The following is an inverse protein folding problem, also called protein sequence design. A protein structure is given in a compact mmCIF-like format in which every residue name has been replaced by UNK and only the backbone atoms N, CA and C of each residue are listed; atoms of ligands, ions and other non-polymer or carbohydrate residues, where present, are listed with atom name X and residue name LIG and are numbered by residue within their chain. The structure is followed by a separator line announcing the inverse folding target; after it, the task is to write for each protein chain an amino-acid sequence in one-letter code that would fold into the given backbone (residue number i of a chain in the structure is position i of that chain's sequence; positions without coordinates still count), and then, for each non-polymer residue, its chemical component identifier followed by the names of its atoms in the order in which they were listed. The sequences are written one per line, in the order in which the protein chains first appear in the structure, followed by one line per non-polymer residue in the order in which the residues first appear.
data_IF_301677565261
#
_entry.id   IF_301677565261
#
_cell.length_a   1.000
_cell.length_b   1.000
_cell.length_c   1.000
_cell.angle_alpha   90.00
_cell.angle_beta   90.00
_cell.angle_gamma   90.00
#
_symmetry.space_group_name_H-M   'P 1'
#
loop_
_entity.id
_entity.type
_entity.pdbx_description
1 polymer ?
#
# COMPACT_ATOMS: atom_id res chain seq x y z
N UNK A 1 -15.98 -3.20 12.42
CA UNK A 1 -14.68 -2.77 12.07
C UNK A 1 -14.05 -2.09 12.42
N UNK A 2 -14.94 -0.83 13.18
CA UNK A 2 -14.55 0.15 13.82
C UNK A 2 -13.84 0.08 15.33
N UNK A 3 -14.20 -1.03 16.34
CA UNK A 3 -13.36 -1.89 17.37
C UNK A 3 -11.58 -1.61 16.96
N UNK A 4 -11.22 -2.07 15.56
CA UNK A 4 -10.29 -2.50 15.05
C UNK A 4 -9.68 -0.91 14.88
N UNK A 5 -10.08 -0.14 14.15
CA UNK A 5 -9.76 1.65 13.93
C UNK A 5 -9.14 1.96 15.45
N UNK A 6 -10.05 2.14 16.56
CA UNK A 6 -10.38 2.89 17.60
C UNK A 6 -8.69 2.06 18.61
N UNK A 7 -8.79 0.96 18.31
CA UNK A 7 -7.12 0.30 18.82
C UNK A 7 -6.07 0.79 18.36
N UNK A 8 -6.40 0.73 16.69
CA UNK A 8 -4.94 1.22 16.44
C UNK A 8 -4.72 2.78 16.35
N UNK A 9 -5.96 3.54 16.45
CA UNK A 9 -5.61 4.74 16.89
C UNK A 9 -4.85 4.84 18.50
N UNK A 10 -5.82 4.37 19.21
CA UNK A 10 -5.43 4.57 20.88
C UNK A 10 -3.88 3.82 20.99
N UNK A 11 -3.27 2.86 20.17
CA UNK A 11 -1.83 2.32 20.27
C UNK A 11 -1.02 3.42 19.77
N UNK A 12 -1.19 3.87 18.60
CA UNK A 12 -0.67 5.55 18.14
C UNK A 12 -0.25 6.37 19.13
N UNK A 13 -1.43 6.83 19.84
CA UNK A 13 -1.50 7.67 20.71
C UNK A 13 -1.18 7.25 22.31
N UNK A 14 -0.86 6.09 22.57
CA UNK A 14 0.30 5.55 23.49
C UNK A 14 1.33 5.84 23.42
N UNK A 15 1.87 5.67 21.83
CA UNK A 15 3.29 5.67 21.63
C UNK A 15 3.94 7.10 21.21
N UNK A 16 2.75 7.76 21.41
CA UNK A 16 3.45 9.52 20.62
C UNK A 16 4.77 9.85 22.08
N UNK A 17 4.70 9.42 23.06
CA UNK A 17 5.81 9.97 23.82
C UNK A 17 7.20 9.48 23.14
N UNK A 18 7.08 8.19 22.99
CA UNK A 18 8.11 7.42 21.92
C UNK A 18 8.56 7.63 20.53
N UNK A 19 7.47 7.67 20.45
CA UNK A 19 7.99 8.53 18.34
C UNK A 19 8.52 9.70 18.78
N UNK A 20 8.01 11.23 19.43
CA UNK A 20 8.23 12.01 19.41
C UNK A 20 9.91 12.21 20.26
N UNK A 21 10.63 11.31 21.18
CA UNK A 21 11.76 11.02 21.45
C UNK A 21 12.55 10.68 19.97
N UNK A 22 12.17 9.77 19.03
CA UNK A 22 12.36 9.42 17.27
C UNK A 22 12.65 7.72 17.75
N UNK A 23 11.95 7.51 18.82
CA UNK A 23 12.06 5.82 18.57
C UNK A 23 10.59 5.45 18.73
N UNK A 24 10.49 4.38 17.46
CA UNK A 24 8.94 3.72 17.40
C UNK A 24 7.95 4.25 16.68
N UNK A 25 8.92 5.66 16.05
CA UNK A 25 7.85 6.45 15.14
C UNK A 25 7.30 5.18 14.01
N UNK A 26 5.52 5.40 13.52
CA UNK A 26 5.13 4.57 12.76
C UNK A 26 3.84 5.25 12.28
N UNK A 27 3.74 5.58 11.17
CA UNK A 27 2.73 5.90 9.85
C UNK A 27 1.63 4.57 9.33
N UNK A 28 1.17 4.07 10.31
CA UNK A 28 0.44 2.83 9.43
C UNK A 28 -0.40 3.48 8.68
N UNK A 29 -0.65 2.09 7.59
CA UNK A 29 -1.80 2.04 6.50
C UNK A 29 -2.74 1.13 6.70
N UNK A 30 -3.70 0.95 7.28
CA UNK A 30 -4.75 0.30 7.10
C UNK A 30 -5.66 0.01 6.55
N UNK A 31 -5.96 -1.14 5.86
CA UNK A 31 -6.65 -1.96 4.67
C UNK A 31 -7.97 -2.53 5.20
N UNK A 32 -8.77 -2.73 4.90
CA UNK A 32 -10.25 -3.95 5.88
C UNK A 32 -11.41 -3.87 4.37
N UNK A 33 -12.08 -4.76 4.64
CA UNK A 33 -13.49 -5.22 4.03
C UNK A 33 -14.08 -5.10 5.47
N UNK A 34 -15.62 -4.18 5.34
CA UNK A 34 -16.18 -3.61 5.89
C UNK A 34 -17.52 -4.84 5.07
N UNK A 35 -18.12 -6.14 6.10
CA UNK A 35 -18.68 -7.03 5.70
C UNK A 35 -20.30 -6.45 5.81
N UNK A 36 -20.17 -5.64 6.69
CA UNK A 36 -21.89 -4.20 7.03
C UNK A 36 -22.34 -3.79 5.97
N UNK A 37 -21.29 -2.98 5.28
CA UNK A 37 -21.84 -2.23 4.43
C UNK A 37 -20.98 -2.45 2.34
N UNK A 38 -20.56 -4.19 2.69
CA UNK A 38 -19.83 -4.20 2.01
C UNK A 38 -18.96 -4.17 0.78
N UNK A 39 -18.17 -3.17 1.43
CA UNK A 39 -17.40 -2.44 0.58
C UNK A 39 -15.72 -2.37 1.33
N UNK A 40 -14.41 -2.05 0.65
CA UNK A 40 -13.13 -1.89 1.08
C UNK A 40 -12.93 -0.56 1.50
N UNK A 41 -12.60 -0.57 2.33
CA UNK A 41 -11.66 0.75 3.13
C UNK A 41 -10.43 0.94 3.46
N UNK A 42 -9.95 1.99 3.16
CA UNK A 42 -8.83 2.00 3.56
C UNK A 42 -8.06 3.12 4.24
N UNK A 43 -7.93 2.94 5.57
CA UNK A 43 -7.41 4.07 6.96
C UNK A 43 -6.09 4.57 6.50
N UNK A 44 -5.68 5.91 6.40
CA UNK A 44 -4.52 6.34 7.10
C UNK A 44 -4.30 6.85 8.22
N UNK A 45 -3.05 6.85 8.97
CA UNK A 45 -2.87 7.62 10.39
C UNK A 45 -1.64 8.36 10.29
N UNK A 46 -1.92 9.30 10.86
CA UNK A 46 -0.43 10.14 11.28
C UNK A 46 0.35 9.35 12.33
N UNK A 47 1.45 10.24 12.54
CA UNK A 47 2.16 9.80 13.68
C UNK A 47 1.52 9.93 15.25
N UNK A 48 0.47 10.91 15.26
CA UNK A 48 -0.17 10.88 16.80
C UNK A 48 -1.43 10.33 16.98
N UNK A 49 -1.96 9.36 15.78
CA UNK A 49 -2.76 8.62 15.86
C UNK A 49 -4.09 9.37 15.14
N UNK A 50 -3.69 10.54 14.52
CA UNK A 50 -4.90 10.97 13.87
C UNK A 50 -5.27 10.06 12.97
N UNK A 51 -6.90 9.83 12.73
CA UNK A 51 -7.43 9.06 11.69
C UNK A 51 -7.73 9.87 10.42
N UNK A 52 -7.61 8.85 9.25
CA UNK A 52 -7.58 9.82 8.03
C UNK A 52 -8.41 8.56 7.36
N UNK A 53 -9.79 8.57 7.00
CA UNK A 53 -10.95 8.26 6.63
C UNK A 53 -11.24 8.12 4.95
N UNK A 54 -11.41 7.07 3.98
CA UNK A 54 -12.20 7.71 2.91
C UNK A 54 -11.13 8.06 1.84
N UNK A 55 -9.79 7.37 2.08
CA UNK A 55 -8.74 7.60 1.01
C UNK A 55 -8.82 6.62 0.09
N UNK A 56 -8.44 6.63 -1.38
CA UNK A 56 -9.29 5.74 -2.63
C UNK A 56 -7.01 5.30 -2.29
N UNK A 57 -6.40 5.61 -2.02
CA UNK A 57 -5.01 5.13 -2.19
C UNK A 57 -4.50 5.88 -0.43
N UNK A 58 -3.48 5.18 -0.53
CA UNK A 58 -2.21 5.56 0.98
C UNK A 58 -0.76 5.10 0.83
N UNK A 59 -0.20 5.19 1.36
CA UNK A 59 1.53 5.29 1.20
C UNK A 59 2.19 5.66 2.22
N UNK A 60 3.11 4.68 2.78
CA UNK A 60 3.80 4.87 4.19
C UNK A 60 5.38 4.33 4.01
N UNK A 61 6.55 4.57 4.44
CA UNK A 61 7.78 4.23 4.54
C UNK A 61 8.27 5.24 3.77
N UNK A 62 9.65 5.17 3.34
CA UNK A 62 10.98 6.41 3.15
C UNK A 62 10.63 6.73 1.56
N UNK A 63 10.02 5.58 0.64
CA UNK A 63 9.61 5.65 -0.83
C UNK A 63 8.58 6.17 -1.12
N UNK A 64 7.32 6.78 0.08
CA UNK A 64 6.21 7.20 -0.27
C UNK A 64 6.22 8.22 -1.30
N UNK A 65 6.97 9.59 -0.99
CA UNK A 65 7.09 11.00 -1.52
C UNK A 65 6.94 10.35 -3.05
N UNK A 66 7.86 9.61 -3.40
CA UNK A 66 7.62 9.18 -4.98
C UNK A 66 6.59 8.79 -5.51
N UNK A 67 6.06 8.02 -4.72
CA UNK A 67 4.52 7.24 -5.54
C UNK A 67 3.91 7.75 -4.94
N UNK A 68 3.57 8.72 -4.17
CA UNK A 68 2.55 9.85 -3.76
C UNK A 68 1.95 11.10 -5.24
N UNK A 69 2.79 11.07 -5.32
CA UNK A 69 2.45 12.52 -6.66
C UNK A 69 2.15 11.26 -7.88
N UNK A 70 2.92 9.90 -7.76
CA UNK A 70 2.29 9.38 -9.45
C UNK A 70 0.57 9.16 -8.87
N UNK A 71 0.84 8.48 -7.71
CA UNK A 71 -1.11 7.84 -7.60
C UNK A 71 -2.10 8.95 -7.86
N UNK A 72 -1.56 10.37 -7.36
CA UNK A 72 -2.37 11.28 -7.75
C UNK A 72 -2.38 11.98 -8.77
N UNK A 73 -1.56 11.49 -9.57
CA UNK A 73 -1.47 11.58 -11.00
C UNK A 73 -2.24 10.63 -11.53
N UNK A 74 -2.00 9.45 -11.30
CA UNK A 74 -3.09 8.22 -12.12
C UNK A 74 -4.51 8.39 -11.35
N UNK A 75 -4.82 8.60 -10.38
CA UNK A 75 -6.07 8.90 -9.94
C UNK A 75 -7.21 10.01 -10.18
N UNK A 76 -6.69 11.30 -10.72
CA UNK A 76 -6.82 12.53 -11.52
C UNK A 76 -6.98 12.60 -12.84
N UNK A 77 -6.07 12.34 -13.57
CA UNK A 77 -5.60 11.93 -14.71
C UNK A 77 -5.51 10.85 -15.80
N UNK A 78 -5.35 9.79 -15.12
CA UNK A 78 -5.37 8.18 -15.69
C UNK A 78 -6.41 8.13 -16.86
N UNK A 79 -6.54 7.13 -16.93
CA UNK A 79 -7.77 6.00 -17.87
C UNK A 79 -9.02 6.13 -17.66
N UNK A 80 -8.66 6.06 -16.03
CA UNK A 80 -10.04 5.61 -15.25
C UNK A 80 -9.00 5.77 -13.69
N UNK A 81 -10.35 5.88 -12.85
CA UNK A 81 -9.85 6.16 -11.35
C UNK A 81 -9.27 4.70 -10.73
N UNK A 82 -8.61 4.83 -9.52
CA UNK A 82 -7.41 4.25 -9.10
C UNK A 82 -8.85 2.48 -8.75
N UNK A 83 -9.93 3.16 -7.99
CA UNK A 83 -10.88 2.63 -7.41
C UNK A 83 -11.84 1.61 -8.42
N UNK A 84 -10.92 1.72 -9.98
CA UNK A 84 -12.20 0.72 -11.05
C UNK A 84 -11.06 0.10 -11.67
N UNK A 85 -9.98 -0.18 -11.10
CA UNK A 85 -9.11 -0.64 -11.16
C UNK A 85 -9.16 -2.68 -11.19
N UNK A 86 -8.94 -3.65 -12.08
CA UNK A 86 -9.36 -4.74 -11.65
C UNK A 86 -7.62 -5.22 -10.93
N UNK A 87 -8.50 -6.16 -9.99
CA UNK A 87 -7.62 -6.85 -9.18
C UNK A 87 -5.82 -6.79 -10.21
N UNK A 88 -5.86 -7.87 -11.17
CA UNK A 88 -4.63 -7.69 -12.21
C UNK A 88 -3.87 -6.64 -12.95
N UNK A 89 -5.02 -5.29 -13.00
CA UNK A 89 -4.01 -4.11 -13.18
C UNK A 89 -3.93 -3.14 -11.33
N UNK A 90 -4.15 -3.30 -10.72
CA UNK A 90 -3.84 -3.00 -9.47
C UNK A 90 -2.71 -3.73 -9.33
N UNK A 91 -2.71 -4.86 -9.16
CA UNK A 91 -1.43 -6.07 -8.49
C UNK A 91 0.12 -5.16 -9.83
N UNK A 92 -0.46 -5.06 -10.54
CA UNK A 92 0.56 -4.32 -12.15
C UNK A 92 0.89 -2.95 -11.57
N UNK A 93 -0.06 -2.12 -11.20
CA UNK A 93 0.27 -0.75 -11.29
C UNK A 93 0.91 -0.80 -9.54
N UNK A 94 0.87 -1.67 -8.41
CA UNK A 94 1.91 -1.90 -7.39
C UNK A 94 3.59 -2.53 -7.63
N UNK A 95 3.29 -3.25 -8.69
CA UNK A 95 4.73 -3.83 -8.93
C UNK A 95 5.37 -2.49 -9.58
N UNK A 96 4.58 -1.83 -10.62
CA UNK A 96 5.08 -0.59 -10.94
C UNK A 96 5.79 0.67 -10.15
N UNK A 97 4.83 0.55 -9.06
CA UNK A 97 4.95 1.70 -8.53
C UNK A 97 6.39 1.69 -7.00
N UNK A 98 6.11 0.03 -6.38
CA UNK A 98 7.42 0.20 -6.01
C UNK A 98 8.41 -0.43 -6.53
N UNK A 99 8.62 -0.84 -8.15
CA UNK A 99 10.11 -0.42 -8.74
C UNK A 99 10.48 0.69 -8.90
N UNK A 100 9.44 1.63 -9.00
CA UNK A 100 9.53 3.14 -8.96
C UNK A 100 10.32 3.74 -7.74
N UNK A 101 9.91 3.30 -6.74
CA UNK A 101 9.86 3.64 -5.77
C UNK A 101 11.87 3.14 -4.89
N UNK A 102 11.96 1.98 -5.67
CA UNK A 102 13.51 1.41 -5.44
C UNK A 102 14.08 2.04 -6.20
N UNK A 103 14.35 2.72 -7.08
CA UNK A 103 15.18 3.25 -8.07
C UNK A 103 15.53 4.43 -7.42
N UNK A 104 14.79 5.07 -6.46
CA UNK A 104 15.05 6.68 -6.30
C UNK A 104 15.43 6.41 -4.56
N UNK A 105 14.88 5.45 -4.03
CA UNK A 105 14.82 5.32 -2.19
C UNK A 105 16.12 3.96 -2.18
N UNK A 106 17.00 4.05 -1.78
CA UNK A 106 17.89 3.03 -0.94
C UNK A 106 17.33 1.97 -0.17
N UNK A 107 16.72 2.35 0.71
CA UNK A 107 15.91 1.60 1.52
C UNK A 107 14.42 1.02 1.37
N UNK A 108 14.10 1.17 -0.17
CA UNK A 108 12.91 0.66 -0.54
C UNK A 108 13.71 -0.43 -1.40
N UNK A 109 13.17 -1.80 -1.02
CA UNK A 109 13.47 -3.22 -1.75
C UNK A 109 13.14 -3.11 -3.17
N UNK A 110 13.80 -3.08 -4.39
CA UNK A 110 13.10 -4.09 -5.40
C UNK A 110 13.20 -5.07 -5.67
N UNK A 111 12.30 -5.70 -6.65
CA UNK A 111 12.26 -6.93 -7.27
C UNK A 111 13.78 -7.46 -7.72
N UNK A 112 14.07 -8.71 -7.32
CA UNK A 112 15.24 -9.38 -7.50
C UNK A 112 14.64 -10.47 -8.14
N UNK A 113 15.11 -10.61 -9.70
CA UNK A 113 15.19 -11.62 -10.37
C UNK A 113 15.59 -12.84 -9.90
N UNK A 114 16.71 -12.61 -10.04
CA UNK A 114 17.88 -13.71 -9.74
C UNK A 114 17.31 -14.56 -8.50
N UNK A 115 17.25 -13.50 -7.26
CA UNK A 115 16.39 -14.59 -5.85
C UNK A 115 15.26 -14.75 -5.94
N UNK A 116 14.35 -14.37 -7.40
CA UNK A 116 13.22 -14.92 -7.03
C UNK A 116 11.99 -13.77 -6.10
N UNK A 117 12.63 -12.50 -5.70
CA UNK A 117 11.84 -11.84 -4.47
C UNK A 117 11.10 -11.42 -5.07
N UNK A 118 9.87 -11.04 -4.53
CA UNK A 118 8.71 -10.51 -5.05
C UNK A 118 8.42 -9.34 -3.93
N UNK A 119 7.24 -8.38 -4.05
CA UNK A 119 6.85 -7.83 -2.88
C UNK A 119 5.66 -8.70 -2.63
N UNK A 120 5.15 -8.64 -1.07
CA UNK A 120 4.79 -9.43 -0.72
C UNK A 120 3.51 -8.22 -1.02
N UNK A 121 2.24 -8.74 -1.99
CA UNK A 121 0.89 -8.30 -2.06
C UNK A 121 -0.21 -8.99 -1.64
N UNK A 122 -1.13 -8.24 -0.91
CA UNK A 122 -2.61 -9.07 -0.23
C UNK A 122 -3.80 -8.54 -0.63
N UNK A 123 -4.62 -9.30 -1.30
CA UNK A 123 -5.95 -8.74 -1.48
C UNK A 123 -6.74 -8.76 -0.29
N UNK A 124 -7.49 -7.91 -0.27
CA UNK A 124 -8.68 -7.51 0.85
C UNK A 124 -9.59 -7.46 0.54
N UNK A 125 -10.85 -8.59 0.05
CA UNK A 125 -12.18 -8.84 -0.06
C UNK A 125 -12.89 -9.01 0.62
N UNK A 126 -14.46 -9.16 0.07
CA UNK A 126 -15.36 -9.78 1.47
C UNK A 126 -15.27 -11.59 1.76
N UNK A 127 -13.93 -12.00 1.46
CA UNK A 127 -13.97 -13.45 1.18
C UNK A 127 -12.66 -13.74 2.18
N UNK A 128 -12.21 -12.46 2.30
CA UNK A 128 -10.69 -12.17 3.54
C UNK A 128 -9.72 -11.75 2.63
N UNK A 129 -8.68 -11.78 3.21
CA UNK A 129 -7.31 -11.18 2.83
C UNK A 129 -6.62 -12.34 2.53
N UNK A 130 -6.23 -12.36 1.29
CA UNK A 130 -5.56 -13.34 0.56
C UNK A 130 -3.52 -12.86 0.34
N UNK A 131 -2.98 -13.85 0.40
CA UNK A 131 -1.66 -13.43 -0.25
C UNK A 131 -1.40 -13.60 -1.25
N UNK A 132 -0.99 -13.39 -2.28
CA UNK A 132 -0.92 -13.52 -3.93
C UNK A 132 0.19 -14.06 -4.13
N UNK A 133 0.57 -14.68 -4.56
CA UNK A 133 1.75 -16.29 -4.51
C UNK A 133 2.49 -15.40 -5.68
N UNK A 134 4.01 -15.74 -5.96
CA UNK A 134 5.31 -15.25 -6.15
C UNK A 134 4.90 -15.77 -7.53
N UNK A 135 4.45 -16.83 -7.46
CA UNK A 135 3.95 -17.81 -9.06
C UNK A 135 2.99 -16.25 -9.96
N UNK A 136 1.62 -16.15 -9.52
CA UNK A 136 1.26 -15.01 -10.19
C UNK A 136 2.12 -13.58 -10.16
N UNK A 137 2.88 -13.61 -9.36
CA UNK A 137 3.60 -12.21 -9.38
C UNK A 137 4.57 -11.90 -10.59
N UNK A 138 5.58 -12.93 -10.50
CA UNK A 138 6.56 -13.14 -11.59
C UNK A 138 6.32 -13.05 -13.03
N UNK A 139 5.12 -13.98 -13.68
CA UNK A 139 4.41 -13.47 -14.79
C UNK A 139 3.87 -12.10 -15.70
N UNK A 140 3.53 -11.41 -14.43
CA UNK A 140 2.59 -9.96 -14.70
C UNK A 140 4.23 -9.35 -14.22
N UNK A 141 5.13 -9.41 -13.34
CA UNK A 141 6.27 -8.32 -13.73
C UNK A 141 7.11 -8.53 -15.30
N UNK A 142 7.62 -9.51 -15.25
CA UNK A 142 7.85 -9.50 -16.38
C UNK A 142 7.24 -9.34 -17.66
N UNK A 143 6.14 -9.39 -17.71
CA UNK A 143 5.28 -9.14 -19.30
C UNK A 143 5.10 -7.65 -19.14
N UNK A 144 5.02 -6.66 -17.61
CA UNK A 144 3.83 -5.45 -18.00
C UNK A 144 4.66 -5.31 -17.29
N UNK A 145 5.87 -5.13 -16.18
CA UNK A 145 6.30 -4.14 -15.15
C UNK A 145 8.19 -3.99 -16.21
N UNK A 146 8.78 -5.59 -16.55
CA UNK A 146 9.99 -5.00 -16.86
C UNK A 146 10.11 -4.40 -18.51
N UNK A 147 10.54 -3.26 -18.32
CA UNK A 147 10.73 -2.55 -20.32
C UNK A 147 11.57 -3.33 -20.07
N UNK A 148 12.28 -3.92 -21.29
CA UNK A 148 12.86 -4.39 -22.44
C UNK A 148 13.62 -2.86 -23.52
N UNK A 149 14.57 -2.73 -23.08
CA UNK A 149 15.24 -1.56 -23.45
C UNK A 149 16.12 -1.85 -24.34
#
# INVERSE_FOLDING_TARGET
FDGKLRAVSKLLKDNVPAALAGTGAVVPVFAGYDLEQGSAKIYFYDILGAEFEGVEYAVSGSGSPTIRGILHYLNTWGEQPLSALSEEQAMVQALRLLTSAAEFDSATGGVNREASLYPVIKLVTGAGVQTVPDATLKPLYESQVVRYV
#
